data_IF_303392029672
#
_entry.id   IF_303392029672
#
_cell.length_a   1.000
_cell.length_b   1.000
_cell.length_c   1.000
_cell.angle_alpha   90.00
_cell.angle_beta   90.00
_cell.angle_gamma   90.00
#
_symmetry.space_group_name_H-M   'P 1'
#
loop_
_entity.id
_entity.type
_entity.pdbx_description
1 polymer ?
#
# COMPACT_ATOMS: atom_id res chain seq x y z
N UNK A 1 20.95 14.29 -1.89
CA UNK A 1 21.44 13.45 -3.12
C UNK A 1 20.98 12.22 -2.65
N UNK A 2 20.47 11.60 -3.57
CA UNK A 2 19.65 10.10 -3.79
C UNK A 2 19.40 9.96 -5.41
N UNK A 3 20.25 9.68 -6.15
CA UNK A 3 19.85 9.69 -7.57
C UNK A 3 19.41 8.18 -8.26
N UNK A 4 18.45 7.63 -8.10
CA UNK A 4 18.52 5.99 -8.35
C UNK A 4 18.71 6.49 -9.91
N UNK A 5 19.34 6.02 -10.30
CA UNK A 5 20.13 6.13 -12.03
C UNK A 5 19.91 4.70 -12.44
N UNK A 6 18.56 4.11 -12.90
CA UNK A 6 18.85 3.21 -13.92
C UNK A 6 18.91 3.76 -15.11
N UNK A 7 20.33 3.61 -15.83
CA UNK A 7 20.54 3.42 -17.48
C UNK A 7 20.03 1.89 -17.59
N UNK A 8 19.00 2.44 -18.83
CA UNK A 8 18.49 1.33 -20.18
C UNK A 8 18.54 1.93 -21.22
N UNK A 9 19.59 2.03 -22.54
CA UNK A 9 19.79 2.38 -23.16
C UNK A 9 19.22 1.80 -24.82
N UNK A 10 18.79 2.73 -25.63
CA UNK A 10 17.44 2.01 -26.29
C UNK A 10 16.35 2.77 -26.43
N UNK A 11 15.03 3.52 -27.03
CA UNK A 11 14.19 3.96 -26.88
C UNK A 11 13.06 3.38 -26.97
N UNK A 12 11.90 3.73 -26.61
CA UNK A 12 10.93 4.92 -27.54
C UNK A 12 10.30 5.68 -26.03
N UNK A 13 9.33 6.68 -26.48
CA UNK A 13 9.54 7.93 -25.86
C UNK A 13 9.94 8.19 -24.42
N UNK A 14 9.97 8.84 -23.98
CA UNK A 14 11.01 9.23 -22.69
C UNK A 14 9.35 10.06 -22.37
N UNK A 15 8.30 9.13 -21.86
CA UNK A 15 7.37 9.47 -20.77
C UNK A 15 7.98 10.50 -19.87
N UNK A 16 8.02 11.47 -19.69
CA UNK A 16 8.55 12.27 -18.67
C UNK A 16 7.25 11.88 -17.59
N UNK A 17 7.76 10.96 -16.63
CA UNK A 17 6.50 10.56 -15.64
C UNK A 17 7.08 11.15 -14.45
N UNK A 18 6.01 12.52 -14.43
CA UNK A 18 6.50 13.18 -13.73
C UNK A 18 6.72 12.38 -11.60
N UNK A 19 7.63 12.86 -11.33
CA UNK A 19 7.91 11.88 -9.82
C UNK A 19 6.90 11.85 -9.20
N UNK A 20 5.59 13.09 -8.90
CA UNK A 20 4.33 12.31 -8.73
C UNK A 20 3.36 11.26 -9.38
N UNK A 21 3.27 10.95 -10.25
CA UNK A 21 2.86 9.95 -10.64
C UNK A 21 3.71 8.67 -10.69
N UNK A 22 5.22 8.93 -10.44
CA UNK A 22 5.84 7.28 -10.01
C UNK A 22 5.69 7.45 -8.18
N UNK A 23 5.68 8.14 -8.46
CA UNK A 23 5.05 7.67 -6.26
C UNK A 23 3.69 7.40 -6.57
N UNK A 24 2.56 7.66 -7.23
CA UNK A 24 1.01 7.15 -7.40
C UNK A 24 1.38 5.67 -7.52
N UNK A 25 2.00 5.36 -8.61
CA UNK A 25 2.15 3.72 -9.19
C UNK A 25 2.60 3.06 -7.70
N UNK A 26 3.84 3.59 -7.62
CA UNK A 26 4.31 2.91 -6.07
C UNK A 26 3.13 3.26 -4.84
N UNK A 27 2.78 3.61 -4.41
CA UNK A 27 1.71 3.71 -3.49
C UNK A 27 0.74 2.72 -4.07
N UNK A 28 0.07 2.57 -5.18
CA UNK A 28 -1.01 1.66 -5.74
C UNK A 28 -0.41 0.13 -5.84
N UNK A 29 1.27 -0.32 -5.84
CA UNK A 29 1.93 -0.98 -6.02
C UNK A 29 1.85 -1.68 -4.38
N UNK A 30 2.10 -1.21 -3.56
CA UNK A 30 1.46 -1.52 -2.13
C UNK A 30 0.19 -1.95 -1.89
N UNK A 31 -0.23 -0.99 -2.22
CA UNK A 31 -1.79 -1.52 -1.74
C UNK A 31 -2.56 -2.82 -2.37
N UNK A 32 -1.83 -3.05 -3.58
CA UNK A 32 -2.41 -4.33 -3.91
C UNK A 32 -1.82 -5.65 -3.14
N UNK A 33 -0.13 -5.38 -2.98
CA UNK A 33 0.40 -6.48 -2.61
C UNK A 33 -0.34 -6.53 -1.02
N UNK A 34 -0.06 -5.45 -0.26
CA UNK A 34 -0.98 -5.29 0.88
C UNK A 34 -2.11 -5.93 0.93
N UNK A 35 -3.11 -6.03 0.32
CA UNK A 35 -4.30 -6.57 -0.08
C UNK A 35 -4.31 -8.02 -0.54
N UNK A 36 -3.60 -8.42 -1.28
CA UNK A 36 -2.89 -9.68 -1.65
C UNK A 36 -2.96 -10.31 -0.28
N UNK A 37 -1.90 -9.85 0.54
CA UNK A 37 -0.69 -10.18 1.82
C UNK A 37 -2.11 -10.71 2.86
N UNK A 38 -3.29 -9.70 2.76
CA UNK A 38 -3.92 -9.40 4.03
C UNK A 38 -5.30 -10.27 3.62
N UNK A 39 -5.95 -10.83 2.72
CA UNK A 39 -6.28 -11.65 2.12
C UNK A 39 -5.73 -13.23 2.67
N UNK A 40 -4.05 -13.39 2.13
CA UNK A 40 -3.62 -14.59 2.33
C UNK A 40 -3.79 -14.94 3.88
N UNK A 41 -3.78 -13.65 4.91
CA UNK A 41 -3.41 -13.74 6.31
C UNK A 41 -5.11 -14.43 6.72
N UNK A 42 -5.91 -14.28 6.13
CA UNK A 42 -7.27 -14.44 6.39
C UNK A 42 -7.85 -15.88 6.32
N UNK A 43 -6.94 -16.05 5.36
CA UNK A 43 -6.98 -17.73 4.41
C UNK A 43 -5.88 -18.54 5.81
N UNK A 44 -4.92 -18.23 6.03
CA UNK A 44 -3.51 -18.95 6.86
C UNK A 44 -3.07 -19.39 5.82
N UNK A 45 -2.77 -18.48 4.62
CA UNK A 45 -1.86 -18.72 3.76
C UNK A 45 -0.71 -17.77 3.19
N UNK A 46 -0.44 -17.47 4.04
CA UNK A 46 0.80 -16.62 3.81
C UNK A 46 1.85 -16.87 3.97
N UNK A 47 2.86 -16.76 3.02
CA UNK A 47 3.78 -16.90 2.34
C UNK A 47 5.13 -16.02 2.58
N UNK A 48 5.80 -16.63 3.33
CA UNK A 48 6.95 -16.06 3.58
C UNK A 48 7.79 -14.64 2.73
N UNK A 49 8.18 -15.42 1.46
CA UNK A 49 8.34 -14.53 0.08
C UNK A 49 7.57 -13.27 0.04
N UNK A 50 6.38 -13.82 -0.08
CA UNK A 50 4.92 -12.52 -0.11
C UNK A 50 5.38 -11.47 1.23
N UNK A 51 5.60 -11.78 2.26
CA UNK A 51 6.25 -11.01 3.13
C UNK A 51 7.30 -10.06 3.27
N UNK A 52 8.12 -10.70 2.32
CA UNK A 52 9.56 -10.17 2.15
C UNK A 52 9.33 -9.24 1.17
N UNK A 53 8.86 -9.43 0.15
CA UNK A 53 8.28 -8.60 -1.31
C UNK A 53 7.22 -7.61 -0.77
N UNK A 54 6.39 -7.82 -0.27
CA UNK A 54 5.62 -6.40 0.86
C UNK A 54 6.87 -5.44 1.38
N UNK A 55 7.52 -5.98 2.37
CA UNK A 55 8.14 -5.49 2.87
C UNK A 55 9.08 -4.48 2.15
N UNK A 56 10.05 -5.23 1.04
CA UNK A 56 10.92 -4.50 0.06
C UNK A 56 10.14 -3.03 -0.56
N UNK A 57 8.85 -3.29 -0.79
CA UNK A 57 7.95 -2.62 -1.79
C UNK A 57 7.55 -0.97 -0.37
N UNK A 58 7.13 -1.61 1.05
CA UNK A 58 7.04 -0.65 1.62
C UNK A 58 8.07 0.11 2.13
N UNK A 59 9.10 -0.34 2.19
CA UNK A 59 10.44 0.16 2.59
C UNK A 59 10.83 1.13 1.32
N UNK A 60 10.27 1.54 -0.11
CA UNK A 60 10.26 2.23 -0.96
C UNK A 60 9.20 3.56 -0.93
N UNK A 61 8.60 3.18 -0.10
CA UNK A 61 7.56 4.20 0.27
C UNK A 61 8.30 5.55 1.11
N UNK A 62 7.74 6.58 0.35
CA UNK A 62 7.99 7.98 1.78
C UNK A 62 7.47 7.43 2.83
N UNK A 63 7.71 8.15 3.94
CA UNK A 63 6.98 8.12 4.84
C UNK A 63 5.22 8.25 5.25
N UNK A 64 4.70 7.80 5.27
CA UNK A 64 3.11 8.17 5.32
C UNK A 64 2.25 7.00 6.12
N UNK A 65 0.57 7.30 6.43
CA UNK A 65 0.10 6.22 6.81
C UNK A 65 0.68 5.12 6.10
N UNK A 66 0.63 4.40 4.98
CA UNK A 66 0.09 3.51 4.50
C UNK A 66 1.59 2.47 4.49
N UNK A 67 2.48 2.99 4.77
CA UNK A 67 4.23 2.47 5.04
C UNK A 67 3.99 2.08 6.34
N UNK A 68 3.53 3.46 7.58
CA UNK A 68 3.38 2.47 8.93
C UNK A 68 2.56 1.53 8.99
N UNK A 69 0.96 1.34 8.46
CA UNK A 69 0.49 0.28 8.44
C UNK A 69 0.59 -0.97 8.03
N UNK A 70 1.64 -1.22 7.09
CA UNK A 70 2.42 -2.05 6.31
C UNK A 70 3.31 -2.33 7.53
N UNK A 71 4.11 -1.96 8.15
CA UNK A 71 5.25 -2.21 8.95
C UNK A 71 4.58 -2.51 10.34
N UNK A 72 3.72 -1.66 10.89
CA UNK A 72 2.71 -2.59 11.89
C UNK A 72 2.17 -3.76 11.72
N UNK A 73 1.82 -4.05 10.44
CA UNK A 73 1.07 -5.01 10.20
C UNK A 73 2.00 -6.17 10.16
N UNK A 74 3.46 -6.49 9.18
CA UNK A 74 4.50 -6.98 9.57
C UNK A 74 4.74 -7.46 10.71
N UNK A 75 5.24 -6.50 11.44
CA UNK A 75 5.63 -6.59 12.57
C UNK A 75 4.58 -7.75 13.36
N UNK A 76 3.17 -7.18 13.80
CA UNK A 76 2.53 -8.06 14.59
C UNK A 76 1.93 -9.49 13.80
N UNK A 77 2.13 -9.61 12.80
CA UNK A 77 1.93 -11.00 12.05
C UNK A 77 3.07 -11.83 12.35
N UNK A 78 4.33 -11.37 12.60
CA UNK A 78 5.61 -12.17 13.02
C UNK A 78 5.01 -12.83 14.59
N UNK A 79 4.87 -11.86 15.03
CA UNK A 79 3.74 -12.54 16.98
C UNK A 79 2.76 -13.22 17.10
N UNK A 80 2.16 -13.44 16.17
CA UNK A 80 0.64 -13.56 16.25
C UNK A 80 0.97 -15.39 15.72
N UNK A 81 0.64 -15.88 17.30
CA UNK A 81 0.95 -16.85 17.47
C UNK A 81 -0.36 -18.63 16.91
N UNK A 82 -1.84 -17.50 16.89
CA UNK A 82 -2.75 -18.36 16.68
C UNK A 82 -3.71 -17.79 14.94
N UNK A 83 -4.49 -18.72 14.49
CA UNK A 83 -4.91 -18.04 13.05
C UNK A 83 -6.01 -17.23 13.53
N UNK A 84 -7.18 -16.88 14.11
CA UNK A 84 -7.38 -16.14 14.53
C UNK A 84 -7.19 -14.29 14.85
N UNK A 85 -5.86 -14.35 15.52
CA UNK A 85 -5.01 -13.13 15.56
C UNK A 85 -4.86 -13.00 13.98
N UNK A 86 -4.18 -13.72 13.42
CA UNK A 86 -3.51 -13.79 11.72
C UNK A 86 -4.58 -13.02 11.07
N UNK A 87 -5.78 -13.64 11.02
CA UNK A 87 -7.10 -13.56 10.75
C UNK A 87 -7.69 -11.85 10.59
N UNK A 88 -7.61 -11.36 11.89
CA UNK A 88 -7.81 -10.22 12.79
C UNK A 88 -6.53 -9.25 12.19
N UNK A 89 -5.93 -9.47 11.47
CA UNK A 89 -4.37 -8.60 11.31
C UNK A 89 -4.89 -8.21 9.65
N UNK A 90 -5.26 -9.20 9.14
CA UNK A 90 -5.72 -9.57 7.60
C UNK A 90 -6.43 -8.71 7.51
N UNK A 91 -7.79 -8.70 8.29
CA UNK A 91 -8.80 -7.89 8.38
C UNK A 91 -8.79 -6.31 8.68
N UNK A 92 -7.86 -6.08 9.34
CA UNK A 92 -7.52 -4.86 10.02
C UNK A 92 -6.98 -3.88 8.92
N UNK A 93 -5.66 -4.32 8.12
CA UNK A 93 -5.26 -3.95 7.33
C UNK A 93 -5.82 -4.16 6.12
N UNK A 94 -6.93 -4.55 5.55
CA UNK A 94 -8.09 -4.48 4.56
C UNK A 94 -8.66 -3.39 5.42
N UNK A 95 -9.18 -3.13 5.96
CA UNK A 95 -10.28 -2.03 6.55
C UNK A 95 -9.28 -0.47 6.35
N UNK A 96 -8.10 -0.83 6.63
CA UNK A 96 -7.18 0.14 6.06
C UNK A 96 -7.10 0.73 4.75
N UNK A 97 -6.93 -0.19 4.21
CA UNK A 97 -6.37 0.42 2.65
C UNK A 97 -7.89 0.30 2.01
N UNK A 98 -9.15 -0.12 2.50
CA UNK A 98 -10.27 0.53 1.87
C UNK A 98 -10.73 1.75 2.39
N UNK A 99 -10.60 2.25 3.20
CA UNK A 99 -10.44 3.67 4.04
C UNK A 99 -9.47 5.00 3.04
N UNK A 100 -7.85 4.34 2.47
CA UNK A 100 -7.34 5.21 1.67
C UNK A 100 -8.14 5.41 0.49
N UNK A 101 -8.95 4.64 0.31
CA UNK A 101 -9.42 3.97 -1.47
C UNK A 101 -10.75 4.88 -1.71
N UNK A 102 -11.49 5.52 -0.57
CA UNK A 102 -12.56 6.37 -0.47
C UNK A 102 -12.07 7.23 -1.44
N UNK A 103 -12.87 7.68 -2.78
CA UNK A 103 -12.92 9.38 -3.24
C UNK A 103 -13.26 10.31 -1.87
N UNK A 104 -12.30 11.22 -1.84
CA UNK A 104 -12.69 12.63 -1.22
C UNK A 104 -13.83 12.92 -1.94
N UNK A 105 -15.01 13.39 -1.33
CA UNK A 105 -16.21 13.56 -1.70
C UNK A 105 -15.87 15.29 -2.44
N UNK A 106 -15.79 15.21 -3.87
CA UNK A 106 -16.00 16.91 -4.40
C UNK A 106 -17.05 16.94 -4.12
N UNK A 107 -16.35 18.83 -3.27
CA UNK A 107 -17.44 19.79 -2.56
C UNK A 107 -18.44 18.90 -2.00
N UNK A 108 -18.13 19.49 -0.33
CA UNK A 108 -19.31 19.31 0.53
C UNK A 108 -19.37 21.18 0.99
N UNK A 109 -19.45 21.58 0.07
CA UNK A 109 -19.31 23.45 0.19
C UNK A 109 -20.47 23.92 -1.07
N UNK A 110 -21.50 23.50 -1.34
CA UNK A 110 -22.64 23.63 -1.53
C UNK A 110 -23.15 24.70 -0.63
N UNK A 111 -23.18 25.54 -0.53
CA UNK A 111 -24.14 26.94 0.66
C UNK A 111 -24.43 27.70 -0.70
N UNK A 112 -25.54 26.82 -0.85
CA UNK A 112 -27.05 27.47 -1.39
C UNK A 112 -28.21 26.11 -2.15
N UNK A 113 -28.36 25.43 -1.41
CA UNK A 113 -29.76 24.55 -1.62
C UNK A 113 -31.00 24.95 -1.07
N UNK A 114 -30.90 25.54 -0.18
CA UNK A 114 -32.32 26.25 0.84
C UNK A 114 -32.42 27.83 0.53
N UNK A 115 -32.84 28.13 -0.55
CA UNK A 115 -33.53 29.54 -0.43
C UNK A 115 -34.59 29.63 0.15
#
# INVERSE_FOLDING_TARGET
>A
MHVCQVACVMGPPRVLISERDMQRECDLSVRFQAFAVAMSAKADMVQRAELEKLKRMADQLGDGPLKRAVTTFLSQLRSAVDHQSRARLGHDLLTFIDALNVPEVPHLNRRDIYG
#
